data_IF_345289979446
#
_entry.id   IF_345289979446
#
_cell.length_a   1.000
_cell.length_b   1.000
_cell.length_c   1.000
_cell.angle_alpha   90.00
_cell.angle_beta   90.00
_cell.angle_gamma   90.00
#
_symmetry.space_group_name_H-M   'P 1'
#
loop_
_entity.id
_entity.type
_entity.pdbx_description
1 polymer ?
#
# COMPACT_ATOMS: atom_id res chain seq x y z
N UNK A 1 -24.42 9.56 11.58
CA UNK A 1 -25.52 9.60 10.67
C UNK A 1 -27.04 8.52 10.41
N UNK A 2 -26.75 7.32 10.78
CA UNK A 2 -27.90 6.07 10.66
C UNK A 2 -28.54 6.90 12.09
N UNK A 3 -28.26 6.85 13.29
CA UNK A 3 -28.67 7.25 14.23
C UNK A 3 -29.45 8.72 14.49
N UNK A 4 -28.53 9.75 13.84
CA UNK A 4 -29.42 10.68 13.51
C UNK A 4 -30.74 10.94 12.57
N UNK A 5 -30.78 9.80 11.76
CA UNK A 5 -31.72 9.62 10.71
C UNK A 5 -32.97 8.91 11.67
N UNK A 6 -32.59 8.35 12.31
CA UNK A 6 -34.16 7.31 13.07
C UNK A 6 -34.30 8.40 14.09
N UNK A 7 -33.41 9.03 14.69
CA UNK A 7 -34.06 10.53 15.45
C UNK A 7 -35.23 11.12 15.24
N UNK A 8 -34.76 11.58 13.61
CA UNK A 8 -35.39 12.57 12.81
C UNK A 8 -36.56 12.05 12.55
N UNK A 9 -36.58 10.89 11.89
CA UNK A 9 -38.01 9.78 11.73
C UNK A 9 -38.79 9.78 12.78
N UNK A 10 -38.33 9.74 14.45
CA UNK A 10 -38.86 9.56 15.62
C UNK A 10 -39.49 10.87 15.66
N UNK A 11 -38.88 12.17 15.59
CA UNK A 11 -38.98 13.56 15.77
C UNK A 11 -40.06 13.69 14.78
N UNK A 12 -40.29 13.75 13.73
CA UNK A 12 -41.82 13.52 12.66
C UNK A 12 -42.44 13.07 12.99
N UNK A 13 -42.65 12.01 14.17
CA UNK A 13 -43.98 11.46 14.32
C UNK A 13 -44.71 12.49 14.87
N UNK A 14 -46.12 12.24 14.54
CA UNK A 14 -47.17 12.97 15.52
C UNK A 14 -47.47 12.42 16.96
N UNK A 15 -47.29 11.45 17.11
CA UNK A 15 -46.98 10.36 18.57
C UNK A 15 -46.03 10.97 19.52
N UNK A 16 -45.23 11.61 19.44
CA UNK A 16 -43.79 12.07 19.68
C UNK A 16 -44.63 13.86 20.67
N UNK A 17 -44.38 14.26 21.70
CA UNK A 17 -45.25 15.57 22.20
C UNK A 17 -43.07 16.14 21.96
N UNK A 18 -43.71 17.68 22.35
CA UNK A 18 -42.39 18.59 22.37
C UNK A 18 -41.47 18.79 23.56
N UNK A 19 -41.78 18.40 24.36
CA UNK A 19 -40.96 17.33 25.54
C UNK A 19 -39.91 16.88 25.37
N UNK A 20 -40.65 15.45 24.74
CA UNK A 20 -39.70 14.34 24.13
C UNK A 20 -38.66 14.80 22.58
N UNK A 21 -39.42 15.27 22.04
CA UNK A 21 -38.35 16.11 21.06
C UNK A 21 -37.55 17.21 21.10
N UNK A 22 -37.69 18.06 22.72
CA UNK A 22 -36.49 18.30 23.14
C UNK A 22 -35.11 17.25 23.50
N UNK A 23 -35.79 16.13 24.06
CA UNK A 23 -34.79 14.99 24.62
C UNK A 23 -34.12 14.46 23.66
N UNK A 24 -35.00 14.41 22.47
CA UNK A 24 -34.62 13.42 20.94
C UNK A 24 -33.47 14.68 20.59
N UNK A 25 -33.91 16.01 20.21
CA UNK A 25 -32.73 17.13 19.74
C UNK A 25 -31.68 17.11 20.31
N UNK A 26 -31.54 16.89 21.94
CA UNK A 26 -30.08 17.03 22.80
C UNK A 26 -29.13 15.75 22.52
N UNK A 27 -29.90 14.37 22.03
CA UNK A 27 -29.05 13.30 21.69
C UNK A 27 -29.10 13.63 19.97
N UNK A 28 -29.60 14.20 19.54
CA UNK A 28 -28.99 14.49 17.62
C UNK A 28 -27.81 15.50 17.63
N UNK A 29 -28.12 17.00 18.57
CA UNK A 29 -27.08 17.82 18.70
C UNK A 29 -25.64 16.64 19.14
N UNK A 30 -25.48 16.18 20.02
CA UNK A 30 -24.29 15.53 20.95
C UNK A 30 -23.55 14.32 19.38
N UNK A 31 -24.77 14.02 18.61
CA UNK A 31 -24.18 13.25 17.57
C UNK A 31 -23.76 13.89 16.49
N UNK A 32 -24.15 15.32 16.43
CA UNK A 32 -23.91 16.66 15.09
C UNK A 32 -22.72 16.98 15.83
N UNK A 33 -22.15 17.15 17.12
CA UNK A 33 -21.11 17.41 17.48
C UNK A 33 -19.90 16.28 17.60
N UNK A 34 -20.50 15.23 17.42
CA UNK A 34 -19.16 13.77 17.10
C UNK A 34 -18.94 13.71 16.11
N UNK A 35 -20.08 14.09 15.30
CA UNK A 35 -19.36 13.42 13.45
C UNK A 35 -18.32 15.03 13.26
N UNK A 36 -18.51 15.96 13.70
CA UNK A 36 -17.48 17.08 13.57
C UNK A 36 -16.16 17.08 14.52
N UNK A 37 -16.22 16.16 15.52
CA UNK A 37 -15.15 15.76 16.09
C UNK A 37 -14.17 14.69 15.33
N UNK A 38 -15.04 13.85 14.98
CA UNK A 38 -14.44 12.76 14.41
C UNK A 38 -14.02 13.08 13.28
N UNK A 39 -14.27 13.92 12.40
CA UNK A 39 -13.65 14.93 11.44
C UNK A 39 -12.44 15.15 11.92
N UNK A 40 -12.20 15.92 12.38
CA UNK A 40 -11.08 16.65 12.98
C UNK A 40 -10.31 15.96 13.77
N UNK A 41 -10.24 14.98 14.20
CA UNK A 41 -9.49 14.24 15.39
C UNK A 41 -8.72 12.78 14.17
N UNK A 42 -9.30 12.38 12.95
CA UNK A 42 -9.25 12.09 12.09
C UNK A 42 -7.17 12.23 11.28
N UNK A 43 -6.85 11.74 11.87
CA UNK A 43 -5.69 12.37 11.34
C UNK A 43 -4.62 10.50 10.73
N UNK A 44 -3.93 10.92 9.56
CA UNK A 44 -2.86 10.20 9.57
C UNK A 44 -1.41 10.60 9.44
N UNK A 45 -0.59 10.31 10.26
CA UNK A 45 0.63 11.32 9.81
C UNK A 45 0.65 12.44 10.43
N UNK A 46 -0.13 12.68 11.64
CA UNK A 46 -0.46 14.17 11.69
C UNK A 46 -1.36 14.70 10.38
N UNK A 47 -1.42 14.24 9.49
CA UNK A 47 -2.20 15.04 8.35
C UNK A 47 -3.68 14.81 8.45
N UNK A 48 -4.74 15.75 8.50
CA UNK A 48 -6.16 15.34 8.42
C UNK A 48 -6.48 14.86 7.48
N UNK A 49 -7.46 13.89 7.57
CA UNK A 49 -7.82 13.18 6.45
C UNK A 49 -9.53 13.41 6.17
N UNK A 50 -10.07 13.86 7.10
CA UNK A 50 -11.87 13.98 6.19
C UNK A 50 -12.17 15.84 7.12
N UNK A 51 -11.42 16.62 6.91
CA UNK A 51 -11.28 17.87 6.95
C UNK A 51 -11.26 18.77 5.20
N UNK A 52 -10.84 18.07 4.53
CA UNK A 52 -10.98 18.75 3.78
C UNK A 52 -9.85 19.89 3.57
N UNK A 53 -9.25 20.06 4.24
CA UNK A 53 -8.10 20.99 4.45
C UNK A 53 -6.66 20.01 4.56
N UNK A 54 -6.28 19.49 3.48
CA UNK A 54 -5.48 19.04 3.78
C UNK A 54 -4.22 20.19 3.23
N UNK A 55 -2.95 20.33 4.65
CA UNK A 55 -1.62 21.43 3.97
C UNK A 55 -0.74 20.97 2.66
N UNK A 56 -1.35 19.30 2.09
CA UNK A 56 -0.53 19.12 1.22
C UNK A 56 -1.15 18.63 0.06
N UNK A 57 -2.47 18.88 0.46
CA UNK A 57 -3.84 18.40 -0.59
C UNK A 57 -3.80 17.34 -1.46
N UNK A 58 -3.13 16.70 -1.82
CA UNK A 58 -2.87 15.40 -2.69
C UNK A 58 -1.51 14.44 -1.85
N UNK A 59 -1.88 13.23 -1.46
CA UNK A 59 -1.01 12.20 -1.05
C UNK A 59 -0.28 11.27 -2.02
N UNK A 60 0.63 11.28 -2.05
CA UNK A 60 1.46 10.81 -3.57
C UNK A 60 1.46 9.11 -2.30
N UNK A 61 1.14 8.22 -2.72
CA UNK A 61 1.63 6.75 -2.63
C UNK A 61 2.78 6.08 -3.27
N UNK A 62 4.25 6.65 -3.14
CA UNK A 62 5.36 5.55 -3.80
C UNK A 62 5.36 4.40 -4.17
N UNK A 63 4.84 3.36 -5.22
CA UNK A 63 4.48 2.09 -5.07
C UNK A 63 5.09 1.61 -6.28
N UNK A 64 6.32 2.51 -6.56
CA UNK A 64 6.97 1.94 -8.54
C UNK A 64 8.44 1.76 -7.73
N UNK A 65 9.21 1.24 -8.45
CA UNK A 65 11.10 1.02 -8.20
C UNK A 65 11.47 2.41 -8.89
N UNK A 66 10.91 3.49 -10.01
CA UNK A 66 11.17 3.82 -10.93
C UNK A 66 10.72 5.23 -10.48
N UNK A 67 11.52 6.59 -10.78
CA UNK A 67 10.69 7.71 -10.65
C UNK A 67 9.93 8.16 -11.65
N UNK A 68 8.73 8.52 -11.50
CA UNK A 68 7.57 8.64 -12.36
C UNK A 68 6.62 8.59 -11.95
N UNK A 69 5.10 9.48 -12.34
CA UNK A 69 4.13 9.60 -12.07
C UNK A 69 3.41 8.38 -11.85
N UNK A 70 3.57 7.05 -13.22
CA UNK A 70 2.86 5.42 -13.21
C UNK A 70 3.66 5.17 -11.84
N UNK A 71 4.34 5.48 -11.01
CA UNK A 71 4.61 4.83 -9.80
C UNK A 71 4.26 5.36 -8.39
N UNK A 72 2.82 6.39 -8.66
CA UNK A 72 2.54 6.86 -7.55
C UNK A 72 1.06 6.13 -7.57
N UNK A 73 0.40 6.51 -6.51
CA UNK A 73 -0.98 6.36 -6.43
C UNK A 73 -1.02 7.51 -5.56
N UNK A 74 -2.20 8.37 -6.02
CA UNK A 74 -2.47 9.76 -5.62
C UNK A 74 -3.86 9.88 -4.60
N UNK A 75 -3.56 10.08 -3.95
CA UNK A 75 -5.41 10.13 -3.18
C UNK A 75 -4.80 11.86 -2.72
N UNK A 76 -6.52 12.53 -3.00
CA UNK A 76 -6.58 13.66 -3.12
C UNK A 76 -7.31 13.87 -1.55
N UNK A 77 -6.77 14.81 -0.36
CA UNK A 77 -8.16 14.40 0.41
C UNK A 77 -8.74 15.68 1.05
N UNK A 78 -8.69 16.47 -0.44
CA UNK A 78 -9.69 17.71 -0.24
C UNK A 78 -11.20 17.10 -0.44
N UNK A 79 -11.00 15.91 -1.29
CA UNK A 79 -12.35 15.43 -1.66
C UNK A 79 -13.13 14.91 -0.63
N UNK A 80 -12.32 14.51 0.16
CA UNK A 80 -12.66 14.04 1.74
C UNK A 80 -12.97 14.86 2.94
N UNK A 81 -13.92 16.02 2.71
CA UNK A 81 -14.68 16.83 3.68
C UNK A 81 -16.03 16.63 4.21
N UNK A 82 -15.72 15.44 5.59
CA UNK A 82 -16.67 14.98 6.13
C UNK A 82 -17.19 15.68 7.56
N UNK A 83 -16.81 17.44 7.70
CA UNK A 83 -17.23 18.19 8.53
C UNK A 83 -18.83 18.25 8.75
N UNK A 84 -19.27 18.36 9.83
CA UNK A 84 -20.88 18.65 10.10
C UNK A 84 -21.13 20.02 8.84
N UNK A 85 -20.49 20.73 8.82
CA UNK A 85 -20.42 22.07 7.68
C UNK A 85 -20.93 21.53 6.50
N UNK A 86 -20.10 20.94 5.83
CA UNK A 86 -19.60 20.33 4.39
C UNK A 86 -20.86 19.24 4.64
N UNK A 87 -21.34 18.41 5.52
CA UNK A 87 -21.99 17.75 5.05
C UNK A 87 -23.66 18.63 5.37
N UNK A 88 -23.45 19.67 5.53
CA UNK A 88 -24.97 20.72 5.71
C UNK A 88 -25.95 20.04 7.22
N UNK A 89 -25.44 19.32 8.13
CA UNK A 89 -25.98 19.02 8.95
C UNK A 89 -25.48 20.03 10.39
N UNK A 90 -24.50 20.54 10.02
CA UNK A 90 -24.61 21.80 11.04
C UNK A 90 -25.71 22.79 11.38
N UNK A 91 -25.66 23.05 12.39
CA UNK A 91 -27.10 23.37 12.73
C UNK A 91 -28.51 23.28 12.52
N UNK A 92 -28.14 21.85 12.51
CA UNK A 92 -29.84 21.56 12.09
C UNK A 92 -30.64 21.06 13.65
N UNK A 93 -31.68 21.25 13.77
CA UNK A 93 -32.88 21.18 14.55
C UNK A 93 -34.27 20.06 14.40
N UNK A 94 -34.14 19.25 15.00
CA UNK A 94 -35.34 18.15 15.01
C UNK A 94 -36.50 18.56 16.20
N UNK A 95 -36.47 20.13 16.85
CA UNK A 95 -37.56 20.50 17.83
C UNK A 95 -38.73 20.16 17.29
N UNK A 96 -39.09 20.48 16.04
CA UNK A 96 -40.29 20.52 15.48
C UNK A 96 -40.40 19.46 14.24
N UNK A 97 -41.79 19.13 14.34
CA UNK A 97 -41.86 18.39 13.01
C UNK A 97 -41.79 18.64 11.78
N UNK A 98 -42.05 19.80 11.33
CA UNK A 98 -41.50 19.95 10.02
C UNK A 98 -39.93 19.96 9.82
N UNK A 99 -39.25 20.56 10.71
CA UNK A 99 -37.91 20.60 10.56
C UNK A 99 -37.12 19.48 10.52
N UNK A 100 -37.69 18.50 11.79
CA UNK A 100 -37.45 17.07 12.12
C UNK A 100 -37.75 16.79 10.50
N UNK A 101 -38.21 16.51 9.79
CA UNK A 101 -38.95 16.24 8.27
C UNK A 101 -37.96 17.06 7.09
N UNK A 102 -38.02 17.81 7.13
CA UNK A 102 -36.25 18.45 6.35
C UNK A 102 -35.34 18.02 6.53
N UNK A 103 -34.67 17.84 7.79
CA UNK A 103 -33.73 17.59 7.98
C UNK A 103 -33.20 15.51 7.43
N UNK A 104 -34.31 15.02 7.46
CA UNK A 104 -34.02 13.98 6.61
C UNK A 104 -33.53 14.01 5.44
N UNK A 105 -33.68 14.82 4.57
CA UNK A 105 -33.59 15.02 3.69
C UNK A 105 -31.71 15.35 3.49
N UNK A 106 -31.39 16.26 4.14
CA UNK A 106 -29.89 16.42 4.89
C UNK A 106 -28.91 15.27 4.68
N UNK A 107 -29.74 14.94 5.92
CA UNK A 107 -29.31 13.47 6.85
C UNK A 107 -28.90 12.68 5.61
N UNK A 108 -29.69 12.12 4.57
CA UNK A 108 -29.97 11.46 3.47
C UNK A 108 -28.70 11.61 1.95
N UNK A 109 -28.60 12.80 2.04
CA UNK A 109 -27.39 13.28 1.30
C UNK A 109 -26.18 13.10 2.13
N UNK A 110 -25.77 13.57 3.53
CA UNK A 110 -25.07 13.23 4.05
C UNK A 110 -24.46 11.88 4.20
N UNK A 111 -25.46 10.68 4.38
CA UNK A 111 -25.32 9.34 3.97
C UNK A 111 -24.90 9.33 2.63
N UNK A 112 -25.29 9.52 2.05
CA UNK A 112 -24.88 9.61 0.33
C UNK A 112 -23.41 10.04 0.03
N UNK A 113 -23.45 11.48 0.37
CA UNK A 113 -21.67 11.89 0.35
C UNK A 113 -20.61 10.87 1.14
N UNK A 114 -21.29 10.45 2.41
CA UNK A 114 -19.96 9.62 3.22
C UNK A 114 -20.11 8.37 2.63
N UNK A 115 -21.07 7.55 1.98
CA UNK A 115 -20.93 6.53 1.27
C UNK A 115 -19.69 6.90 -0.42
N UNK A 116 -20.00 8.18 -0.55
CA UNK A 116 -18.99 8.09 -1.91
C UNK A 116 -17.70 8.28 -1.16
N UNK A 117 -17.04 9.18 -0.21
CA UNK A 117 -15.95 8.54 0.61
C UNK A 117 -15.71 7.24 0.45
N UNK A 118 -16.61 6.79 1.38
CA UNK A 118 -16.02 5.11 1.50
C UNK A 118 -15.57 4.48 0.70
N UNK A 119 -16.36 4.63 -0.21
CA UNK A 119 -16.03 3.75 -2.28
C UNK A 119 -14.91 4.21 -2.32
N UNK A 120 -14.23 5.48 -2.71
CA UNK A 120 -13.23 5.91 -3.23
C UNK A 120 -12.23 5.15 -2.26
N UNK A 121 -11.87 5.44 -0.77
CA UNK A 121 -11.26 4.76 0.20
C UNK A 121 -11.10 3.36 -0.48
N UNK A 122 -12.06 2.71 -0.61
CA UNK A 122 -11.81 1.19 -1.18
C UNK A 122 -11.62 0.49 -2.62
N UNK A 123 -11.84 2.04 -2.93
CA UNK A 123 -11.38 1.63 -4.65
C UNK A 123 -9.78 1.86 -4.25
N UNK A 124 -9.11 2.66 -3.63
CA UNK A 124 -7.51 2.60 -3.71
C UNK A 124 -6.99 2.12 -2.78
N UNK A 125 -7.54 1.57 -1.63
CA UNK A 125 -7.14 0.02 -0.86
C UNK A 125 -7.03 -0.88 -1.96
N UNK A 126 -8.10 -1.19 -3.28
CA UNK A 126 -8.34 -2.27 -3.58
C UNK A 126 -7.20 -2.16 -4.54
N UNK A 127 -6.57 -1.02 -5.32
CA UNK A 127 -5.11 -0.63 -5.94
C UNK A 127 -4.51 -1.20 -5.31
N UNK A 128 -4.14 -0.50 -4.21
CA UNK A 128 -2.66 -0.39 -2.92
C UNK A 128 -2.62 -1.78 -2.81
N UNK A 129 -3.54 -2.84 -2.73
CA UNK A 129 -3.43 -4.49 -2.74
C UNK A 129 -3.12 -4.83 -3.83
N UNK A 130 -3.86 -4.59 -4.67
CA UNK A 130 -2.92 -5.46 -5.75
C UNK A 130 -1.85 -4.87 -6.46
N UNK A 131 -1.73 -3.81 -6.19
CA UNK A 131 0.24 -3.18 -6.41
C UNK A 131 1.16 -3.97 -5.41
N UNK A 132 0.67 -4.43 -4.11
CA UNK A 132 1.36 -5.32 -3.46
C UNK A 132 2.01 -6.47 -4.03
N UNK A 133 0.59 -7.12 -4.55
CA UNK A 133 0.57 -8.25 -4.72
C UNK A 133 1.23 -8.53 -6.28
N UNK A 134 1.77 -7.00 -6.72
CA UNK A 134 2.20 -7.48 -8.32
C UNK A 134 3.80 -7.11 -7.86
N UNK A 135 3.54 -6.21 -6.65
CA UNK A 135 5.17 -6.14 -6.55
C UNK A 135 6.20 -7.01 -5.74
N UNK A 136 5.37 -8.03 -4.82
CA UNK A 136 5.72 -8.84 -4.44
C UNK A 136 6.05 -10.41 -5.55
N UNK A 137 5.08 -10.28 -6.77
CA UNK A 137 5.69 -11.35 -7.73
C UNK A 137 6.54 -10.42 -8.76
N UNK A 138 6.68 -9.66 -8.72
CA UNK A 138 8.34 -8.99 -9.04
C UNK A 138 9.26 -9.07 -8.69
N UNK A 139 9.37 -8.99 -6.97
CA UNK A 139 10.35 -9.04 -6.03
C UNK A 139 10.62 -10.73 -6.35
N UNK A 140 10.27 -11.94 -6.30
CA UNK A 140 10.04 -12.75 -6.19
C UNK A 140 10.82 -13.70 -7.75
N UNK A 141 10.02 -13.06 -8.55
CA UNK A 141 10.71 -12.97 -10.19
C UNK A 141 12.31 -12.58 -10.26
N UNK A 142 12.23 -10.91 -9.89
CA UNK A 142 13.83 -10.72 -9.66
C UNK A 142 14.69 -11.54 -8.66
N UNK A 143 14.11 -12.01 -7.70
CA UNK A 143 14.67 -12.68 -6.83
C UNK A 143 15.55 -14.06 -7.35
N UNK A 144 14.39 -14.48 -8.29
CA UNK A 144 14.88 -16.25 -8.85
C UNK A 144 15.78 -15.67 -10.32
N UNK A 145 15.58 -14.72 -10.89
CA UNK A 145 16.39 -14.37 -11.94
C UNK A 145 17.60 -13.42 -11.64
N UNK A 146 18.30 -13.23 -10.14
CA UNK A 146 19.52 -12.95 -9.59
C UNK A 146 20.39 -14.34 -9.20
N UNK A 147 19.15 -15.37 -8.38
CA UNK A 147 20.00 -16.88 -8.20
C UNK A 147 20.57 -17.12 -9.39
N UNK A 148 19.85 -17.02 -10.50
CA UNK A 148 20.48 -18.09 -11.67
C UNK A 148 21.69 -17.37 -12.32
N UNK A 149 21.50 -16.01 -11.52
CA UNK A 149 23.10 -15.18 -12.10
C UNK A 149 24.56 -15.39 -11.33
N UNK A 150 23.84 -15.07 -9.55
CA UNK A 150 25.07 -15.52 -8.71
C UNK A 150 25.37 -16.39 -8.09
N UNK A 151 24.20 -17.29 -8.19
CA UNK A 151 23.84 -18.32 -7.45
C UNK A 151 24.90 -19.67 -8.75
N UNK A 152 25.84 -20.30 -8.22
CA UNK A 152 26.46 -21.34 -8.61
C UNK A 152 26.14 -22.86 -7.72
N UNK A 153 26.18 -23.72 -8.32
CA UNK A 153 26.02 -24.87 -7.93
C UNK A 153 27.27 -25.55 -7.14
N UNK A 154 27.53 -25.45 -5.99
CA UNK A 154 29.07 -25.41 -5.39
C UNK A 154 29.67 -27.02 -5.18
N UNK A 155 28.47 -27.97 -5.38
CA UNK A 155 29.21 -28.98 -5.80
C UNK A 155 29.54 -29.42 -7.35
N UNK A 156 29.02 -28.99 -8.19
CA UNK A 156 29.58 -29.14 -9.51
C UNK A 156 30.47 -28.31 -9.72
N UNK A 157 30.64 -26.98 -9.10
CA UNK A 157 32.24 -26.38 -9.77
C UNK A 157 33.03 -26.75 -9.17
N UNK A 158 32.84 -27.53 -7.73
CA UNK A 158 33.74 -28.80 -6.92
C UNK A 158 34.20 -29.58 -7.45
N UNK A 159 33.65 -30.06 -7.99
CA UNK A 159 33.78 -31.24 -8.66
C UNK A 159 34.97 -30.97 -10.04
N UNK A 160 34.61 -29.84 -10.84
CA UNK A 160 35.31 -29.24 -12.21
C UNK A 160 36.41 -29.05 -11.69
N UNK A 161 36.43 -28.35 -10.48
CA UNK A 161 37.88 -27.71 -10.05
C UNK A 161 39.16 -28.68 -9.55
N UNK A 162 38.11 -29.94 -9.39
CA UNK A 162 38.99 -31.00 -8.69
C UNK A 162 39.60 -31.89 -9.95
N UNK A 163 38.72 -32.08 -10.92
CA UNK A 163 39.00 -32.41 -12.33
C UNK A 163 39.93 -31.67 -13.17
N UNK A 164 39.55 -30.32 -12.92
CA UNK A 164 40.90 -29.21 -13.66
C UNK A 164 42.50 -29.53 -13.00
N UNK A 165 42.08 -29.56 -11.52
CA UNK A 165 43.68 -29.88 -11.09
C UNK A 165 44.23 -31.28 -10.91
N UNK A 166 43.32 -32.11 -11.29
CA UNK A 166 43.86 -33.70 -11.72
C UNK A 166 44.32 -33.35 -13.42
N UNK A 167 43.68 -32.78 -14.03
CA UNK A 167 43.98 -32.42 -15.72
C UNK A 167 45.76 -31.98 -15.41
N UNK A 168 45.49 -31.13 -14.45
CA UNK A 168 46.92 -29.50 -14.56
C UNK A 168 48.08 -30.68 -14.20
N UNK A 169 47.99 -31.53 -13.61
CA UNK A 169 49.36 -32.29 -12.56
C UNK A 169 49.24 -33.64 -13.73
N UNK A 170 48.03 -33.77 -13.94
CA UNK A 170 48.74 -34.68 -15.23
C UNK A 170 49.51 -34.38 -16.46
N UNK A 171 49.13 -33.13 -16.95
CA UNK A 171 49.92 -32.51 -17.75
C UNK A 171 51.29 -32.19 -17.66
N UNK A 172 51.67 -31.75 -16.24
CA UNK A 172 52.83 -31.76 -15.25
C UNK A 172 53.55 -32.56 -15.67
N UNK A 173 52.97 -33.90 -15.28
CA UNK A 173 53.97 -35.42 -15.47
C UNK A 173 53.84 -36.01 -17.05
N UNK A 174 53.37 -35.39 -17.42
CA UNK A 174 53.57 -35.41 -19.23
C UNK A 174 54.91 -34.81 -19.86
N UNK A 175 54.64 -33.39 -19.35
CA UNK A 175 55.48 -32.94 -19.92
C UNK A 175 56.87 -32.88 -19.13
N UNK A 176 56.49 -33.06 -17.83
CA UNK A 176 58.11 -33.71 -17.55
C UNK A 176 58.64 -34.96 -17.88
N UNK A 177 57.76 -35.86 -18.09
CA UNK A 177 58.17 -37.36 -18.87
C UNK A 177 58.88 -36.63 -20.64
N UNK A 178 58.00 -36.24 -21.02
CA UNK A 178 58.67 -35.52 -22.70
C UNK A 178 59.86 -34.95 -22.46
N UNK A 179 60.23 -34.03 -21.75
CA UNK A 179 61.18 -33.58 -21.50
C UNK A 179 62.39 -34.65 -21.07
N UNK A 180 62.50 -35.67 -20.11
CA UNK A 180 63.40 -36.34 -20.02
C UNK A 180 63.44 -37.29 -21.09
N UNK A 181 62.53 -37.97 -22.18
CA UNK A 181 62.17 -38.35 -23.30
C UNK A 181 63.28 -37.37 -24.40
N UNK A 182 63.39 -36.20 -24.65
CA UNK A 182 64.15 -35.02 -25.45
C UNK A 182 65.82 -35.20 -24.57
N UNK A 183 66.11 -35.29 -23.54
CA UNK A 183 66.98 -35.46 -22.86
C UNK A 183 68.10 -36.57 -23.39
N UNK A 184 67.54 -37.95 -23.13
CA UNK A 184 67.80 -39.47 -23.74
C UNK A 184 68.00 -39.19 -24.85
N UNK A 185 67.57 -38.43 -25.70
CA UNK A 185 67.41 -38.70 -27.40
C UNK A 185 68.79 -37.82 -27.79
N UNK A 186 69.31 -36.76 -27.44
CA UNK A 186 70.16 -35.58 -27.02
C UNK A 186 71.78 -36.50 -27.43
N UNK A 187 72.31 -36.81 -28.62
CA UNK A 187 73.83 -37.43 -28.52
C UNK A 187 74.59 -36.55 -27.78
N UNK A 188 75.24 -37.88 -26.92
CA UNK A 188 76.24 -36.82 -26.54
C UNK A 188 77.28 -36.12 -27.04
N UNK A 189 78.09 -35.27 -26.17
CA UNK A 189 79.10 -34.60 -26.98
C UNK A 189 80.39 -35.18 -26.92
N UNK A 190 80.44 -36.87 -26.40
CA UNK A 190 81.51 -37.82 -26.61
C UNK A 190 81.51 -38.54 -27.84
N UNK A 191 81.07 -38.89 -28.27
CA UNK A 191 80.40 -39.39 -29.69
C UNK A 191 81.17 -38.83 -30.91
N UNK A 192 82.00 -37.38 -30.84
CA UNK A 192 82.59 -36.76 -31.72
C UNK A 192 83.86 -37.03 -31.27
N UNK A 193 84.84 -37.97 -31.39
CA UNK A 193 85.49 -37.95 -32.01
C UNK A 193 86.66 -39.29 -32.88
#
# INVERSE_FOLDING_TARGET
>A
LTRMRELSIQAASDTVGERERGYLNLEYEQLVEEVDRISKTTTFSGAPLLTGESENGVMDFHVGAYAGEENKISFDANFTNATASNLNIEGTSILDKESAGENLGAIDEAINQVAGFRANFGAIQSRLQSTISNLDTASVNTDAARSRIEDVDVAQESAKLASTNVMKQAGISALAQANNCLLYTSPSPRDGL
#
